data_IF_317281277018
#
_entry.id   IF_317281277018
#
_cell.length_a   1.000
_cell.length_b   1.000
_cell.length_c   1.000
_cell.angle_alpha   90.00
_cell.angle_beta   90.00
_cell.angle_gamma   90.00
#
_symmetry.space_group_name_H-M   'P 1'
#
loop_
_entity.id
_entity.type
_entity.pdbx_description
1 polymer ?
#
# COMPACT_ATOMS: atom_id res chain seq x y z
N UNK A 1 -7.07 14.24 23.03
CA UNK A 1 -7.64 15.25 23.14
C UNK A 1 -8.03 15.86 21.76
N UNK A 2 -9.59 16.67 21.39
CA UNK A 2 -9.47 16.90 20.14
C UNK A 2 -9.21 16.86 18.77
N UNK A 3 -9.08 14.96 18.61
CA UNK A 3 -9.36 14.40 17.44
C UNK A 3 -10.39 13.76 17.41
N UNK A 4 -11.90 13.89 18.19
CA UNK A 4 -12.63 12.70 18.11
C UNK A 4 -13.30 13.34 17.04
N UNK A 5 -13.39 13.96 16.38
CA UNK A 5 -14.37 14.70 14.94
C UNK A 5 -13.54 13.80 13.83
N UNK A 6 -12.24 13.92 13.55
CA UNK A 6 -11.05 13.29 12.77
C UNK A 6 -11.39 11.55 12.74
N UNK A 7 -11.25 11.27 14.32
CA UNK A 7 -11.37 9.92 14.10
C UNK A 7 -12.66 9.16 13.87
N UNK A 8 -13.82 9.89 14.58
CA UNK A 8 -15.69 9.34 13.53
C UNK A 8 -15.47 9.58 11.91
N UNK A 9 -14.52 10.41 11.53
CA UNK A 9 -14.95 10.72 10.35
C UNK A 9 -14.12 9.59 9.41
N UNK A 10 -13.14 9.23 9.72
CA UNK A 10 -12.20 8.01 9.01
C UNK A 10 -12.52 6.43 9.32
N UNK A 11 -13.56 6.59 10.71
CA UNK A 11 -14.10 5.30 11.04
C UNK A 11 -15.27 5.74 10.10
N UNK A 12 -16.43 6.33 9.44
CA UNK A 12 -17.34 6.11 9.02
C UNK A 12 -16.53 5.84 7.51
N UNK A 13 -15.53 6.37 7.03
CA UNK A 13 -15.24 6.01 5.53
C UNK A 13 -14.61 4.44 5.89
N UNK A 14 -14.06 3.82 6.91
CA UNK A 14 -14.18 2.50 6.89
C UNK A 14 -14.74 1.62 6.82
N UNK A 15 -15.81 2.01 7.51
CA UNK A 15 -17.11 1.47 7.37
C UNK A 15 -18.00 1.36 6.01
N UNK A 16 -18.05 2.30 5.37
CA UNK A 16 -18.05 2.54 3.88
C UNK A 16 -17.38 1.48 3.10
N UNK A 17 -16.18 1.41 3.07
CA UNK A 17 -15.38 0.27 2.27
C UNK A 17 -15.39 -0.89 3.15
N UNK A 18 -16.04 -1.05 3.95
CA UNK A 18 -16.20 -2.48 4.42
C UNK A 18 -17.72 -2.99 3.67
N UNK A 19 -18.49 -1.89 3.87
CA UNK A 19 -19.84 -2.69 3.54
C UNK A 19 -20.04 -2.19 1.86
N UNK A 20 -19.50 -1.37 1.10
CA UNK A 20 -19.53 -0.89 -0.14
C UNK A 20 -18.77 -1.62 -0.80
N UNK A 21 -17.40 -2.17 -0.70
CA UNK A 21 -16.54 -3.10 -1.07
C UNK A 21 -15.64 -2.12 -2.51
N UNK A 22 -15.80 -1.06 -1.98
CA UNK A 22 -15.17 0.08 -2.93
C UNK A 22 -13.63 0.49 -2.57
N UNK A 23 -12.80 0.55 -2.93
CA UNK A 23 -11.82 1.54 -2.38
C UNK A 23 -12.12 3.01 -2.12
N UNK A 24 -11.67 3.78 -1.04
CA UNK A 24 -11.59 5.09 -0.98
C UNK A 24 -9.99 5.19 -0.47
N UNK A 25 -9.78 7.02 -0.60
CA UNK A 25 -8.18 8.02 -0.64
C UNK A 25 -8.91 8.41 0.24
N UNK A 26 -8.06 8.76 1.71
CA UNK A 26 -7.52 9.54 2.24
C UNK A 26 -6.32 10.38 2.35
N UNK A 27 -6.32 11.83 2.47
CA UNK A 27 -5.09 12.33 2.58
C UNK A 27 -4.94 13.20 4.00
N UNK A 28 -4.34 12.55 4.66
CA UNK A 28 -4.01 13.36 6.01
C UNK A 28 -3.08 15.09 5.86
N UNK A 29 -3.30 16.12 5.77
CA UNK A 29 -2.54 17.15 5.56
C UNK A 29 -2.39 17.77 6.80
N UNK A 30 -1.59 18.07 7.14
CA UNK A 30 -1.26 18.92 8.33
C UNK A 30 0.30 19.65 8.76
N UNK A 31 0.75 20.26 9.84
CA UNK A 31 2.19 21.09 10.11
C UNK A 31 2.58 19.40 10.30
N UNK A 32 4.12 20.18 10.26
CA UNK A 32 5.22 19.27 11.10
C UNK A 32 4.84 19.40 12.41
N UNK A 33 5.16 17.81 12.94
CA UNK A 33 4.91 17.76 14.31
C UNK A 33 3.73 17.63 14.70
N UNK A 34 2.53 18.19 14.37
CA UNK A 34 0.89 18.35 14.69
C UNK A 34 0.94 16.99 15.39
N UNK A 35 1.29 16.17 14.40
CA UNK A 35 0.88 14.23 14.99
C UNK A 35 0.38 13.82 13.87
N UNK A 36 0.24 13.95 12.35
CA UNK A 36 -0.62 13.47 11.73
C UNK A 36 0.16 11.62 11.62
N UNK A 37 1.28 11.22 11.86
CA UNK A 37 1.66 9.37 12.45
C UNK A 37 1.00 9.13 13.77
N UNK A 38 0.68 10.34 14.62
CA UNK A 38 0.20 9.62 15.80
C UNK A 38 -1.54 9.37 15.18
N UNK A 39 -2.47 9.81 14.70
CA UNK A 39 -3.73 10.35 13.98
C UNK A 39 -3.88 8.79 13.50
N UNK A 40 -3.04 8.67 12.48
CA UNK A 40 -3.33 7.86 11.41
C UNK A 40 -2.84 6.17 12.35
N UNK A 41 -1.42 6.47 13.28
CA UNK A 41 -1.62 5.05 13.74
C UNK A 41 -2.88 4.81 15.14
N UNK A 42 -3.64 5.63 15.53
CA UNK A 42 -4.81 5.32 16.00
C UNK A 42 -5.95 5.28 15.58
N UNK A 43 -6.14 5.92 14.13
CA UNK A 43 -6.82 4.99 13.32
C UNK A 43 -7.00 3.87 13.25
N UNK A 44 -5.53 3.31 12.99
CA UNK A 44 -5.59 1.77 12.65
C UNK A 44 -5.50 0.69 13.61
N UNK A 45 -4.97 1.62 14.87
CA UNK A 45 -4.97 0.71 16.17
C UNK A 45 -6.47 0.57 16.45
N UNK A 46 -7.56 1.42 16.23
CA UNK A 46 -9.13 1.36 16.76
C UNK A 46 -10.12 0.50 15.87
N UNK A 47 -10.03 1.23 14.37
CA UNK A 47 -10.99 1.02 13.00
C UNK A 47 -10.63 -0.32 12.10
N UNK A 48 -9.34 -0.50 11.76
CA UNK A 48 -8.75 -1.46 11.50
C UNK A 48 -8.51 -2.43 12.01
N UNK A 49 -8.86 -2.52 13.37
CA UNK A 49 -8.31 -3.54 14.17
C UNK A 49 -9.20 -4.72 13.55
N UNK A 50 -8.42 -6.30 12.89
CA UNK A 50 -8.30 -6.95 12.76
C UNK A 50 -8.54 -7.35 10.98
N UNK A 51 -8.81 -5.42 10.59
CA UNK A 51 -8.06 -5.65 9.17
C UNK A 51 -6.43 -6.09 8.75
N UNK A 52 -6.25 -6.36 7.23
CA UNK A 52 -4.74 -5.85 6.88
C UNK A 52 -3.96 -4.92 6.76
N UNK A 53 -3.15 -4.37 7.49
CA UNK A 53 -2.97 -2.79 7.33
C UNK A 53 -1.67 -3.37 6.54
N UNK A 54 -1.30 -2.91 5.74
CA UNK A 54 0.63 -2.41 4.84
C UNK A 54 0.88 -1.22 4.68
N UNK A 55 2.02 -1.05 4.89
CA UNK A 55 2.57 0.54 5.46
C UNK A 55 3.72 0.27 4.34
N UNK A 56 3.82 1.61 3.65
CA UNK A 56 4.76 1.74 3.09
C UNK A 56 5.26 3.75 3.10
N UNK A 57 6.33 3.53 2.98
CA UNK A 57 7.18 5.46 2.96
C UNK A 57 7.61 5.73 1.75
N UNK A 58 7.21 6.80 1.15
CA UNK A 58 8.06 7.99 0.29
C UNK A 58 9.37 8.15 0.72
N UNK A 59 10.34 7.92 0.35
CA UNK A 59 11.75 8.59 0.85
C UNK A 59 12.09 9.94 -0.15
N UNK A 60 12.96 10.60 0.73
CA UNK A 60 13.53 11.80 0.02
C UNK A 60 14.10 11.69 -1.27
N UNK A 61 15.40 10.62 -1.24
CA UNK A 61 16.08 10.43 -1.85
C UNK A 61 16.39 8.59 -2.05
N UNK A 62 17.17 8.42 -2.80
CA UNK A 62 17.82 7.49 -4.24
C UNK A 62 17.41 6.75 -4.95
N UNK A 63 17.66 6.03 -5.81
CA UNK A 63 17.84 5.29 -7.16
C UNK A 63 16.80 4.21 -7.08
N UNK A 64 15.58 4.34 -7.97
CA UNK A 64 15.09 3.01 -7.94
C UNK A 64 13.73 3.18 -7.10
N UNK A 65 13.77 4.26 -6.42
CA UNK A 65 12.64 4.37 -4.76
C UNK A 65 11.09 5.16 -5.66
N UNK A 66 10.80 5.25 -6.51
CA UNK A 66 9.77 5.44 -7.53
C UNK A 66 8.93 4.70 -6.68
N UNK A 67 9.01 3.45 -6.53
CA UNK A 67 7.69 2.27 -5.99
C UNK A 67 8.29 1.51 -4.30
N UNK A 68 8.94 2.61 -4.02
CA UNK A 68 9.59 1.99 -2.77
C UNK A 68 8.15 1.58 -1.99
N UNK A 69 7.44 2.55 -1.43
CA UNK A 69 6.54 2.08 -0.87
C UNK A 69 5.37 1.39 -1.43
N UNK A 70 4.91 0.61 -2.30
CA UNK A 70 4.45 -0.45 -2.85
C UNK A 70 5.58 -1.98 -2.71
N UNK A 71 6.41 -1.92 -3.12
CA UNK A 71 8.08 -2.48 -2.08
C UNK A 71 7.52 -3.07 -0.88
N UNK A 72 7.78 -1.94 0.06
CA UNK A 72 7.32 -2.47 1.25
C UNK A 72 6.19 -2.91 1.62
N UNK A 73 4.91 -2.62 1.00
CA UNK A 73 3.73 -3.51 1.56
C UNK A 73 3.80 -4.68 0.71
N UNK A 74 4.32 -5.36 -0.17
CA UNK A 74 4.48 -6.08 -0.75
C UNK A 74 5.28 -7.37 -0.20
N UNK A 75 6.29 -6.76 0.30
CA UNK A 75 7.33 -7.41 1.08
C UNK A 75 6.79 -7.89 2.49
N UNK A 76 5.86 -6.87 2.95
CA UNK A 76 5.21 -7.04 4.57
C UNK A 76 4.22 -8.09 3.77
N UNK A 77 3.17 -7.72 2.68
CA UNK A 77 2.12 -8.86 3.13
C UNK A 77 2.63 -9.97 2.14
N UNK A 78 3.85 -10.57 1.73
CA UNK A 78 4.67 -11.78 0.98
C UNK A 78 6.23 -12.34 2.56
N UNK A 79 6.41 -12.18 3.45
CA UNK A 79 6.70 -12.27 4.36
C UNK A 79 8.20 -12.44 3.59
N UNK A 80 8.16 -11.36 3.07
CA UNK A 80 9.75 -11.59 2.31
C UNK A 80 10.54 -10.56 3.24
N UNK A 81 11.52 -11.19 3.49
CA UNK A 81 12.86 -10.71 4.34
C UNK A 81 14.16 -10.32 3.66
N UNK A 82 14.79 -9.28 4.40
CA UNK A 82 16.45 -9.15 3.93
C UNK A 82 17.23 -10.56 3.52
N UNK A 83 17.04 -10.86 4.39
CA UNK A 83 17.99 -12.64 3.88
C UNK A 83 17.68 -13.50 3.17
N UNK A 84 16.13 -13.12 2.29
CA UNK A 84 15.62 -14.19 1.25
C UNK A 84 16.30 -13.91 0.16
N UNK A 85 17.09 -14.99 -0.83
CA UNK A 85 17.19 -14.45 -1.95
C UNK A 85 16.59 -14.14 -3.14
N UNK A 86 16.62 -13.45 -3.85
CA UNK A 86 15.61 -13.20 -4.70
C UNK A 86 14.82 -14.48 -5.64
N UNK A 87 15.15 -15.78 -5.93
CA UNK A 87 14.27 -16.56 -6.18
C UNK A 87 13.38 -17.15 -4.82
N UNK A 88 14.22 -17.17 -3.73
CA UNK A 88 12.90 -16.87 -2.22
C UNK A 88 12.04 -15.94 -2.25
N UNK A 89 12.10 -15.03 -2.57
CA UNK A 89 11.38 -13.33 -2.44
C UNK A 89 10.31 -13.44 -3.19
N UNK A 90 10.38 -14.11 -4.67
CA UNK A 90 9.35 -14.25 -5.90
C UNK A 90 8.73 -15.03 -5.66
N UNK A 91 9.17 -16.80 -5.71
CA UNK A 91 8.59 -17.19 -4.63
C UNK A 91 7.29 -17.46 -3.48
N UNK A 92 7.77 -16.57 -2.72
CA UNK A 92 6.88 -16.20 -1.60
C UNK A 92 5.25 -15.11 -2.46
N UNK A 93 5.72 -14.29 -2.89
CA UNK A 93 5.27 -12.99 -3.61
C UNK A 93 4.48 -14.25 -4.61
N UNK A 94 4.67 -15.11 -5.06
CA UNK A 94 3.85 -15.66 -5.98
C UNK A 94 3.01 -16.70 -4.85
N UNK A 95 3.61 -17.38 -3.56
CA UNK A 95 2.36 -18.25 -2.93
C UNK A 95 1.39 -16.84 -2.72
N UNK A 96 2.13 -15.88 -1.88
CA UNK A 96 0.50 -14.65 -1.62
C UNK A 96 -0.13 -14.02 -2.28
N UNK A 97 0.17 -13.80 -3.74
CA UNK A 97 -0.53 -13.22 -4.39
C UNK A 97 -1.20 -14.05 -5.57
N UNK A 98 -0.88 -15.64 -5.84
CA UNK A 98 -1.44 -16.85 -6.09
C UNK A 98 -1.47 -16.49 -7.67
N UNK A 99 -1.45 -15.48 -7.99
CA UNK A 99 -1.59 -14.81 -9.73
C UNK A 99 0.02 -14.61 -10.44
N UNK A 100 0.38 -15.24 -10.97
CA UNK A 100 1.68 -15.21 -11.97
C UNK A 100 1.83 -13.93 -12.49
N UNK A 101 0.66 -13.78 -13.64
CA UNK A 101 1.31 -12.32 -13.78
C UNK A 101 1.23 -11.10 -12.95
N UNK A 102 0.61 -11.01 -12.04
CA UNK A 102 0.51 -9.79 -10.36
C UNK A 102 1.77 -10.14 -10.21
N UNK A 103 2.53 -11.25 -9.66
CA UNK A 103 3.73 -11.45 -9.16
C UNK A 103 4.70 -11.03 -9.63
N UNK A 104 4.63 -11.29 -11.18
CA UNK A 104 5.97 -10.73 -11.96
C UNK A 104 6.28 -9.64 -12.15
N UNK A 105 4.53 -8.69 -11.95
CA UNK A 105 4.85 -6.84 -12.57
C UNK A 105 5.35 -6.39 -11.04
N UNK A 106 4.74 -6.89 -10.15
CA UNK A 106 5.41 -6.95 -8.68
C UNK A 106 6.97 -6.42 -8.25
N UNK A 107 7.51 -8.19 -8.72
CA UNK A 107 8.74 -8.34 -8.45
C UNK A 107 9.70 -7.40 -9.17
N UNK A 108 9.41 -7.16 -10.96
CA UNK A 108 9.74 -5.68 -11.23
C UNK A 108 9.60 -4.57 -10.97
N UNK A 109 8.97 -4.12 -9.99
CA UNK A 109 8.82 -3.12 -10.09
C UNK A 109 9.54 -2.60 -7.91
N UNK A 110 9.62 -4.17 -7.74
CA UNK A 110 10.25 -4.42 -6.38
C UNK A 110 11.89 -4.69 -6.70
N UNK A 111 12.40 -4.48 -7.61
CA UNK A 111 13.66 -5.15 -7.94
C UNK A 111 14.21 -6.04 -7.73
N UNK A 112 12.83 -7.04 -7.17
CA UNK A 112 13.09 -8.91 -7.27
C UNK A 112 13.51 -9.15 -8.49
N UNK A 113 13.30 -8.62 -9.61
CA UNK A 113 13.30 -9.75 -11.36
C UNK A 113 13.95 -8.30 -11.94
N UNK A 114 14.80 -8.63 -13.17
CA UNK A 114 15.59 -7.72 -14.27
C UNK A 114 14.42 -7.30 -15.53
N UNK A 115 13.24 -8.17 -15.18
CA UNK A 115 12.45 -8.02 -15.74
C UNK A 115 11.50 -6.69 -15.83
N UNK A 116 11.46 -5.82 -16.99
CA UNK A 116 11.10 -4.69 -16.88
C UNK A 116 9.18 -4.69 -17.89
N UNK A 117 8.43 -4.35 -17.27
CA UNK A 117 7.09 -4.20 -17.71
C UNK A 117 6.32 -2.47 -17.81
N UNK A 118 5.53 -2.12 -18.86
CA UNK A 118 5.26 -0.77 -18.55
C UNK A 118 4.53 -0.47 -17.36
N UNK A 119 4.46 1.14 -17.13
CA UNK A 119 3.83 1.58 -16.07
C UNK A 119 2.33 0.79 -15.63
N UNK A 120 1.95 1.40 -16.69
CA UNK A 120 0.44 1.07 -16.85
C UNK A 120 -0.26 -0.73 -16.58
N UNK A 121 1.38 -1.56 -16.76
CA UNK A 121 1.01 -3.19 -15.80
C UNK A 121 1.87 -3.08 -14.54
N UNK A 122 2.46 -2.52 -14.76
CA UNK A 122 2.93 -2.18 -13.09
C UNK A 122 1.39 -1.45 -11.90
N UNK A 123 0.80 -0.68 -12.40
CA UNK A 123 -0.52 0.24 -11.92
C UNK A 123 -1.34 -1.09 -11.80
N UNK A 124 -1.59 -1.78 -12.80
CA UNK A 124 -2.80 -2.61 -12.88
C UNK A 124 -2.40 -3.88 -11.89
N UNK A 125 -1.01 -4.61 -11.74
CA UNK A 125 -0.78 -5.40 -10.79
C UNK A 125 -0.60 -5.35 -9.13
N UNK A 126 -0.56 -3.57 -8.97
CA UNK A 126 -0.52 -3.23 -7.83
C UNK A 126 -2.29 -2.96 -7.55
N UNK A 127 -2.84 -2.69 -7.96
CA UNK A 127 -4.53 -2.67 -8.14
C UNK A 127 -5.19 -4.02 -7.98
N UNK A 128 -4.54 -4.91 -8.50
CA UNK A 128 -4.84 -6.79 -8.62
C UNK A 128 -4.54 -6.77 -6.95
N UNK A 129 -2.88 -6.85 -6.71
CA UNK A 129 -2.68 -7.06 -5.30
C UNK A 129 -3.62 -6.76 -4.01
N UNK A 130 -3.40 -5.49 -4.29
CA UNK A 130 -4.95 -4.80 -2.87
C UNK A 130 -6.43 -5.33 -3.41
N UNK A 131 -6.84 -5.61 -4.34
CA UNK A 131 -7.83 -6.60 -4.54
C UNK A 131 -7.99 -8.20 -3.76
N UNK A 132 -6.62 -8.61 -4.17
CA UNK A 132 -6.83 -10.14 -3.72
C UNK A 132 -6.46 -10.21 -2.58
N UNK A 133 -5.70 -9.20 -1.74
CA UNK A 133 -5.92 -9.14 -0.48
C UNK A 133 -7.31 -8.48 0.66
N UNK A 134 -8.01 -7.75 -0.59
CA UNK A 134 -9.54 -7.20 -0.30
C UNK A 134 -9.98 -8.74 0.09
N UNK A 135 -10.07 -9.57 -0.66
CA UNK A 135 -11.04 -10.93 -0.64
C UNK A 135 -11.16 -11.42 0.80
N UNK A 136 -10.13 -11.28 1.30
CA UNK A 136 -10.24 -11.60 2.89
C UNK A 136 -10.68 -10.84 4.09
N UNK A 137 -11.23 -9.67 3.63
CA UNK A 137 -11.45 -8.66 4.36
C UNK A 137 -11.15 -7.01 4.16
N UNK A 138 -11.12 -6.12 4.63
CA UNK A 138 -11.26 -4.64 4.46
C UNK A 138 -9.27 -4.62 4.32
N UNK A 139 -8.60 -4.05 3.60
CA UNK A 139 -7.44 -3.25 3.29
C UNK A 139 -6.77 -2.17 3.91
N UNK A 140 -6.02 -1.71 4.53
CA UNK A 140 -5.45 -0.72 4.90
C UNK A 140 -4.05 -0.34 4.33
N UNK A 141 -4.06 0.50 3.32
CA UNK A 141 -3.00 0.44 2.18
C UNK A 141 -2.12 2.10 3.33
N UNK A 142 -1.27 2.15 4.08
CA UNK A 142 -0.77 3.42 4.34
C UNK A 142 0.25 3.70 4.04
N UNK A 143 0.61 5.39 3.55
CA UNK A 143 1.46 5.27 2.72
C UNK A 143 2.02 6.94 3.67
N UNK A 144 3.18 7.08 4.10
CA UNK A 144 3.67 7.78 5.05
C UNK A 144 4.90 8.95 3.80
N UNK A 145 4.92 10.11 4.04
CA UNK A 145 5.49 11.29 3.65
C UNK A 145 5.23 11.33 1.93
N UNK A 146 3.76 11.28 1.69
CA UNK A 146 3.71 11.09 0.35
C UNK A 146 4.32 12.46 -0.47
N UNK A 147 4.52 13.84 0.26
CA UNK A 147 5.17 14.70 -0.43
C UNK A 147 6.47 14.15 -1.17
N UNK A 148 7.33 13.42 -0.68
CA UNK A 148 8.23 13.16 -1.84
C UNK A 148 7.33 11.91 -2.73
N UNK A 149 6.76 11.60 -2.89
CA UNK A 149 6.09 10.60 -4.15
C UNK A 149 6.58 11.25 -5.68
N UNK A 150 6.95 10.31 -6.08
CA UNK A 150 7.23 10.68 -7.76
C UNK A 150 5.75 10.87 -8.21
N UNK A 151 5.31 11.34 -9.33
CA UNK A 151 3.96 11.48 -10.46
C UNK A 151 4.22 10.25 -10.76
N UNK A 152 4.40 8.91 -10.97
CA UNK A 152 4.83 8.00 -11.38
C UNK A 152 3.78 6.81 -9.79
N UNK A 153 3.93 7.28 -9.18
CA UNK A 153 3.57 6.89 -7.98
C UNK A 153 2.21 7.38 -7.31
N UNK A 154 1.85 8.75 -7.67
CA UNK A 154 0.98 9.25 -7.24
C UNK A 154 -0.30 8.78 -8.60
N UNK A 155 -0.24 9.44 -9.97
CA UNK A 155 -0.32 8.14 -10.83
C UNK A 155 -0.80 6.38 -10.58
N UNK A 156 -0.28 5.77 -9.99
CA UNK A 156 -0.41 4.15 -9.39
C UNK A 156 -1.78 4.70 -8.32
N UNK A 157 -1.65 5.79 -7.08
CA UNK A 157 -2.46 5.53 -6.17
C UNK A 157 -3.74 5.90 -6.84
N UNK A 158 -3.67 7.27 -7.89
CA UNK A 158 -5.28 7.32 -8.59
C UNK A 158 -5.95 6.12 -9.56
N UNK A 159 -4.94 4.96 -10.01
CA UNK A 159 -5.48 3.84 -10.84
C UNK A 159 -5.95 3.38 -10.21
N UNK A 160 -5.26 3.03 -8.66
CA UNK A 160 -6.23 1.84 -7.75
C UNK A 160 -7.41 2.32 -7.05
N UNK A 161 -8.04 3.29 -7.63
CA UNK A 161 -9.28 4.20 -7.06
C UNK A 161 -10.28 3.50 -8.11
N UNK A 162 -9.82 3.66 -9.34
CA UNK A 162 -10.60 3.45 -10.71
C UNK A 162 -11.12 1.76 -10.46
N UNK A 163 -12.10 1.92 -9.66
CA UNK A 163 -12.99 0.61 -9.49
C UNK A 163 -14.18 -0.01 -10.63
#
# INVERSE_FOLDING_TARGET
VGRDEELSTMASIFREVADDRTARMVTVIGDAGVGKSRLVREVIERIAAGSRVLSGRCLPYGDGITFWPLLMMVREAAGIRDADSPEAAQAKLLEAVRDREVADRLASAAGLSAAAFPLPEINWAARKFLELFAANGPVVAFVDDIHWAEAAYLDLLEHVLQT
#
